data_IF_042254455465
#
_entry.id   IF_042254455465
#
_cell.length_a   1.000
_cell.length_b   1.000
_cell.length_c   1.000
_cell.angle_alpha   90.00
_cell.angle_beta   90.00
_cell.angle_gamma   90.00
#
_symmetry.space_group_name_H-M   'P 1'
#
loop_
_entity.id
_entity.type
_entity.pdbx_description
1 polymer ?
#
# COMPACT_ATOMS: atom_id res chain seq x y z
N UNK A 1 19.38 54.33 -12.38
CA UNK A 1 19.32 53.40 -11.45
C UNK A 1 17.96 52.60 -11.82
N UNK A 2 17.95 51.59 -12.70
CA UNK A 2 17.03 50.71 -12.70
C UNK A 2 17.08 49.83 -12.43
N UNK A 3 16.25 49.06 -10.66
CA UNK A 3 16.46 47.23 -10.73
C UNK A 3 14.70 47.71 -9.90
N UNK A 4 13.54 47.26 -10.71
CA UNK A 4 12.87 46.72 -10.12
C UNK A 4 12.45 44.67 -9.72
N UNK A 5 11.92 44.36 -9.04
CA UNK A 5 12.31 42.94 -8.76
C UNK A 5 11.00 41.80 -9.39
N UNK A 6 11.08 41.27 -10.12
CA UNK A 6 11.01 39.34 -9.56
C UNK A 6 9.58 39.14 -9.74
N UNK A 7 8.49 39.72 -10.88
CA UNK A 7 7.62 38.83 -11.65
C UNK A 7 7.89 38.30 -12.24
N UNK A 8 8.37 36.95 -12.43
CA UNK A 8 8.12 35.63 -13.73
C UNK A 8 7.38 35.74 -14.61
N UNK A 9 8.11 36.53 -15.60
CA UNK A 9 7.73 37.03 -17.05
C UNK A 9 6.35 36.48 -17.05
N UNK A 10 5.15 37.20 -17.22
CA UNK A 10 3.52 36.32 -17.53
C UNK A 10 3.74 35.52 -18.62
N UNK A 11 4.58 35.71 -19.97
CA UNK A 11 5.01 34.67 -20.64
C UNK A 11 5.53 33.26 -20.53
N UNK A 12 6.40 33.24 -19.51
CA UNK A 12 7.17 32.05 -19.20
C UNK A 12 5.54 31.25 -18.57
N UNK A 13 4.89 32.23 -18.01
CA UNK A 13 3.91 31.41 -16.83
C UNK A 13 3.18 30.98 -17.52
N UNK A 14 2.68 31.23 -18.58
CA UNK A 14 1.98 30.75 -19.68
C UNK A 14 2.41 29.76 -20.47
N UNK A 15 3.69 29.53 -20.64
CA UNK A 15 4.35 28.23 -21.16
C UNK A 15 4.62 27.03 -20.11
N UNK A 16 4.26 27.35 -19.12
CA UNK A 16 4.95 26.48 -17.76
C UNK A 16 3.58 26.00 -17.96
N UNK A 17 2.40 26.81 -17.68
CA UNK A 17 1.14 26.44 -17.47
C UNK A 17 0.48 25.11 -19.00
N UNK A 18 1.08 25.49 -19.86
CA UNK A 18 0.85 24.84 -21.41
C UNK A 18 1.09 23.39 -21.48
N UNK A 19 2.54 23.63 -20.68
CA UNK A 19 3.45 22.53 -21.20
C UNK A 19 2.51 21.18 -19.46
N UNK A 20 2.49 22.00 -18.56
CA UNK A 20 2.10 21.24 -17.75
C UNK A 20 0.30 20.53 -17.99
N UNK A 21 -0.50 21.62 -18.77
CA UNK A 21 -1.71 21.45 -18.95
C UNK A 21 -1.92 20.33 -19.74
N UNK A 22 -1.29 19.94 -20.44
CA UNK A 22 -0.53 18.83 -21.83
C UNK A 22 -0.18 17.63 -21.20
N UNK A 23 0.77 17.37 -20.13
CA UNK A 23 0.97 16.22 -19.28
C UNK A 23 -0.44 16.19 -18.46
N UNK A 24 -0.93 16.75 -17.87
CA UNK A 24 -2.26 16.44 -16.82
C UNK A 24 -3.58 15.62 -17.92
N UNK A 25 -3.44 16.25 -19.37
CA UNK A 25 -4.20 16.13 -20.15
C UNK A 25 -4.25 14.35 -20.52
N UNK A 26 -2.88 14.45 -20.47
CA UNK A 26 -2.09 12.60 -21.32
C UNK A 26 -2.70 12.10 -20.00
N UNK A 27 -2.39 12.38 -18.61
CA UNK A 27 -2.54 11.72 -17.55
C UNK A 27 -3.76 11.53 -16.63
N UNK A 28 -4.69 12.24 -17.38
CA UNK A 28 -6.50 11.91 -17.74
C UNK A 28 -7.23 11.21 -18.14
N UNK A 29 -6.88 9.91 -17.70
CA UNK A 29 -7.10 8.57 -18.09
C UNK A 29 -6.74 7.68 -17.06
N UNK A 30 -8.04 6.49 -16.91
CA UNK A 30 -7.55 5.61 -16.10
C UNK A 30 -6.85 4.92 -16.46
N UNK A 31 -6.67 4.38 -17.30
CA UNK A 31 -6.14 2.97 -17.86
C UNK A 31 -4.84 3.53 -17.78
N UNK A 32 -3.92 4.39 -18.23
CA UNK A 32 -2.92 5.07 -18.56
C UNK A 32 -2.65 5.36 -16.94
N UNK A 33 -3.05 5.67 -15.78
CA UNK A 33 -2.84 6.68 -14.57
C UNK A 33 -1.79 4.99 -13.69
N UNK A 34 -2.87 3.73 -14.47
CA UNK A 34 -2.77 2.49 -13.87
C UNK A 34 -1.44 1.70 -14.39
N UNK A 35 -1.42 2.10 -15.63
CA UNK A 35 -0.04 1.55 -16.01
C UNK A 35 1.04 2.68 -15.69
N UNK A 36 1.06 3.66 -15.20
CA UNK A 36 1.82 4.84 -14.62
C UNK A 36 2.55 4.20 -13.64
N UNK A 37 1.35 4.01 -12.53
CA UNK A 37 1.60 3.66 -10.72
C UNK A 37 2.43 2.40 -11.55
N UNK A 38 1.98 1.22 -11.94
CA UNK A 38 3.21 0.20 -12.08
C UNK A 38 4.38 -0.13 -12.97
N UNK A 39 4.55 1.27 -13.41
CA UNK A 39 5.55 1.53 -14.09
C UNK A 39 6.97 2.61 -12.90
N UNK A 40 6.01 2.62 -11.71
CA UNK A 40 6.92 3.73 -10.90
C UNK A 40 7.41 2.09 -9.83
N UNK A 41 6.86 1.29 -9.96
CA UNK A 41 6.88 0.07 -9.26
C UNK A 41 8.59 -0.78 -9.96
N UNK A 42 8.74 -0.27 -11.35
CA UNK A 42 9.80 -0.88 -12.07
C UNK A 42 9.42 -0.90 -13.48
N UNK A 43 10.69 -1.53 -14.35
CA UNK A 43 10.10 -1.71 -15.86
C UNK A 43 9.82 -3.10 -16.08
N UNK A 44 8.24 -2.97 -17.19
CA UNK A 44 7.30 -4.20 -17.24
C UNK A 44 7.24 -4.23 -18.20
N UNK A 45 6.83 -5.54 -19.32
CA UNK A 45 6.47 -5.72 -20.16
C UNK A 45 4.90 -6.09 -20.44
N UNK A 46 4.02 -5.60 -21.31
CA UNK A 46 2.69 -6.29 -21.88
C UNK A 46 2.15 -6.81 -21.32
N UNK A 47 2.44 -8.13 -21.01
CA UNK A 47 1.68 -9.60 -20.12
C UNK A 47 1.78 -9.62 -18.92
N UNK A 48 3.17 -9.02 -18.46
CA UNK A 48 3.01 -8.53 -17.05
C UNK A 48 1.97 -7.41 -16.64
N UNK A 49 1.89 -6.34 -17.28
CA UNK A 49 1.06 -5.36 -17.05
C UNK A 49 -0.28 -5.57 -17.21
N UNK A 50 -1.16 -6.56 -18.28
CA UNK A 50 -2.08 -7.81 -18.45
C UNK A 50 -3.03 -7.96 -17.32
N UNK A 51 -1.57 -8.81 -16.38
CA UNK A 51 -2.01 -9.97 -15.97
C UNK A 51 -1.81 -8.97 -14.37
N UNK A 52 -1.68 -7.76 -14.08
CA UNK A 52 -1.44 -7.16 -13.14
C UNK A 52 -2.83 -5.79 -12.80
N UNK A 53 -3.40 -5.96 -13.97
CA UNK A 53 -4.15 -4.38 -13.98
C UNK A 53 -5.58 -5.10 -14.91
N UNK A 54 -5.57 -6.23 -15.31
CA UNK A 54 -6.88 -6.83 -16.17
C UNK A 54 -6.80 -6.06 -17.14
N UNK A 55 -6.35 -5.17 -17.55
CA UNK A 55 -6.47 -4.48 -19.15
C UNK A 55 -6.57 -5.49 -19.83
N UNK A 56 -7.43 -5.29 -21.00
CA UNK A 56 -6.85 -6.47 -22.36
C UNK A 56 -5.89 -6.04 -23.13
N UNK A 57 -4.79 -6.82 -23.85
CA UNK A 57 -3.79 -6.57 -24.53
C UNK A 57 -3.85 -5.05 -25.51
N UNK A 58 -5.01 -5.51 -26.43
CA UNK A 58 -5.13 -4.47 -27.47
C UNK A 58 -5.44 -2.85 -26.60
N UNK A 59 -6.01 -2.57 -25.47
CA UNK A 59 -6.03 -1.82 -25.02
C UNK A 59 -4.62 -0.64 -24.20
N UNK A 60 -4.41 -2.05 -24.19
CA UNK A 60 -2.82 -1.90 -23.57
C UNK A 60 -2.03 -1.26 -24.06
N UNK A 61 -1.97 -1.96 -25.28
CA UNK A 61 -1.23 -1.64 -26.74
C UNK A 61 -1.41 -0.11 -27.42
N UNK A 62 -2.72 0.06 -27.04
CA UNK A 62 -3.23 1.49 -27.80
C UNK A 62 -2.78 2.80 -26.46
N UNK A 63 -2.67 2.58 -25.12
CA UNK A 63 -2.39 3.33 -24.00
C UNK A 63 -1.11 3.38 -24.01
N UNK A 64 -0.46 2.41 -24.30
CA UNK A 64 1.63 2.31 -24.35
C UNK A 64 1.88 2.94 -25.73
N UNK A 65 1.13 3.28 -26.34
CA UNK A 65 1.62 4.06 -27.95
C UNK A 65 1.07 5.81 -27.36
N UNK A 66 0.41 6.01 -27.01
CA UNK A 66 -0.21 7.37 -26.47
C UNK A 66 0.80 7.56 -25.87
N UNK A 67 1.05 6.85 -24.51
CA UNK A 67 2.34 7.63 -23.30
C UNK A 67 3.39 7.34 -24.10
N UNK A 68 3.64 6.92 -25.24
CA UNK A 68 5.33 6.68 -25.39
C UNK A 68 4.98 7.94 -27.07
N UNK A 69 4.27 8.54 -27.71
CA UNK A 69 4.28 9.55 -28.34
C UNK A 69 3.98 11.04 -27.24
N UNK A 70 3.23 10.71 -26.08
CA UNK A 70 3.52 12.20 -25.29
C UNK A 70 4.41 11.85 -24.39
N UNK A 71 5.85 11.22 -25.02
CA UNK A 71 6.97 11.22 -24.14
C UNK A 71 6.76 10.65 -22.36
N UNK A 72 5.92 9.79 -22.19
CA UNK A 72 6.25 9.62 -20.67
C UNK A 72 6.63 8.06 -20.50
N UNK A 73 6.47 7.46 -21.12
CA UNK A 73 7.26 5.85 -21.52
C UNK A 73 8.23 6.27 -22.06
N UNK A 74 9.79 5.57 -22.11
CA UNK A 74 10.03 4.56 -22.75
C UNK A 74 9.88 3.72 -23.11
N UNK A 75 10.61 2.56 -24.56
CA UNK A 75 10.33 1.32 -24.24
C UNK A 75 11.67 0.83 -25.16
N UNK A 76 12.13 -0.46 -24.11
CA UNK A 76 13.22 -0.98 -24.64
C UNK A 76 12.94 -2.78 -25.01
N UNK A 77 13.63 -3.29 -26.31
CA UNK A 77 13.11 -4.82 -26.63
C UNK A 77 14.51 -5.45 -26.03
N UNK A 78 14.14 -6.47 -25.78
CA UNK A 78 14.52 -7.18 -25.05
C UNK A 78 14.31 -9.02 -25.14
N UNK A 79 15.06 -9.56 -26.62
CA UNK A 79 14.01 -10.39 -27.10
C UNK A 79 13.04 -10.42 -27.83
N UNK A 80 11.88 -11.37 -27.54
CA UNK A 80 10.72 -11.25 -28.00
C UNK A 80 9.58 -10.48 -27.18
N UNK A 81 10.38 -9.93 -26.06
CA UNK A 81 9.04 -9.24 -25.14
C UNK A 81 9.60 -6.75 -25.72
N UNK A 82 8.99 -6.49 -25.34
CA UNK A 82 9.18 -5.12 -25.38
C UNK A 82 8.49 -4.50 -23.93
N UNK A 83 9.70 -3.90 -23.84
CA UNK A 83 9.34 -3.49 -21.63
C UNK A 83 9.48 -2.25 -21.51
N UNK A 84 8.73 -1.36 -21.13
CA UNK A 84 8.59 -0.29 -20.63
C UNK A 84 8.78 0.13 -19.47
N UNK A 85 9.48 1.84 -19.31
CA UNK A 85 9.55 2.23 -18.08
C UNK A 85 9.41 3.69 -18.56
N UNK A 86 9.37 4.70 -16.90
CA UNK A 86 9.31 6.04 -16.84
C UNK A 86 9.99 7.16 -17.88
N UNK A 87 9.81 7.87 -18.76
CA UNK A 87 10.54 8.58 -19.44
C UNK A 87 11.55 9.32 -19.18
N UNK A 88 11.52 9.70 -17.74
CA UNK A 88 12.19 10.92 -16.98
C UNK A 88 11.88 10.76 -14.91
N UNK A 89 12.54 12.07 -14.97
CA UNK A 89 12.44 12.18 -13.43
C UNK A 89 11.11 12.89 -12.89
N UNK A 90 10.81 13.72 -13.81
CA UNK A 90 9.11 15.09 -13.70
C UNK A 90 8.05 13.84 -14.47
N UNK A 91 8.12 12.94 -14.60
CA UNK A 91 7.08 11.93 -14.76
C UNK A 91 7.04 11.12 -13.45
N UNK A 92 7.49 10.72 -13.29
CA UNK A 92 8.19 10.16 -12.03
C UNK A 92 7.34 11.07 -10.59
N UNK A 93 7.97 12.02 -10.48
CA UNK A 93 7.28 12.89 -9.50
C UNK A 93 6.22 13.21 -9.42
N UNK A 94 5.61 13.93 -10.55
CA UNK A 94 3.97 13.61 -10.34
C UNK A 94 3.38 12.45 -10.20
N UNK A 95 3.53 11.17 -11.09
CA UNK A 95 2.92 9.97 -10.73
C UNK A 95 3.10 9.77 -9.13
N UNK A 96 4.35 10.20 -8.23
CA UNK A 96 4.48 9.38 -6.88
C UNK A 96 3.85 10.79 -6.26
N UNK A 97 3.08 11.63 -6.34
CA UNK A 97 2.85 12.61 -5.65
C UNK A 97 1.16 11.74 -5.88
N UNK A 98 0.45 11.70 -7.05
CA UNK A 98 -0.86 11.27 -7.67
C UNK A 98 -1.12 9.95 -6.67
N UNK A 99 -0.23 8.87 -7.03
CA UNK A 99 0.20 7.51 -6.44
C UNK A 99 -0.05 7.76 -4.52
N UNK A 100 0.45 8.19 -4.11
CA UNK A 100 0.76 8.52 -2.81
C UNK A 100 -0.60 9.21 -2.06
N UNK A 101 -1.04 10.29 -3.03
CA UNK A 101 -2.86 10.62 -2.75
C UNK A 101 -3.91 10.03 -2.97
N UNK A 102 -4.28 9.17 -3.93
CA UNK A 102 -5.04 8.27 -4.44
C UNK A 102 -5.24 6.64 -4.75
N UNK A 103 -4.21 6.09 -4.44
CA UNK A 103 -3.71 4.58 -4.21
C UNK A 103 -3.61 4.01 -2.84
N UNK A 104 -3.34 5.29 -2.34
CA UNK A 104 -3.36 5.14 -0.85
C UNK A 104 -5.12 4.48 -0.16
N UNK A 105 -6.13 5.56 -1.32
CA UNK A 105 -7.10 5.03 -0.97
C UNK A 105 -7.62 3.72 -1.85
N UNK A 106 -6.68 2.36 -2.17
CA UNK A 106 -6.96 1.36 -2.99
C UNK A 106 -5.94 0.06 -1.99
N UNK A 107 -5.72 0.21 -0.82
CA UNK A 107 -5.64 -0.88 0.12
C UNK A 107 -6.54 -1.90 0.18
N UNK A 108 -6.15 -3.27 -0.60
CA UNK A 108 -7.17 -4.35 -0.46
C UNK A 108 -6.90 -4.89 0.41
N UNK A 109 -6.50 -4.27 2.01
CA UNK A 109 -6.76 -4.65 3.25
C UNK A 109 -8.12 -4.55 3.62
N UNK A 110 -8.64 -6.01 3.59
CA UNK A 110 -9.90 -6.13 4.46
C UNK A 110 -9.78 -6.30 5.99
N UNK A 111 -10.24 -5.04 6.42
CA UNK A 111 -9.82 -4.98 7.65
C UNK A 111 -11.95 -5.58 8.49
N UNK A 112 -11.56 -6.72 9.53
CA UNK A 112 -12.55 -7.03 10.07
C UNK A 112 -12.69 -6.89 11.56
N UNK A 113 -13.85 -5.91 11.80
CA UNK A 113 -13.93 -5.59 13.27
C UNK A 113 -14.64 -6.80 14.14
N UNK A 114 -13.78 -6.95 15.43
CA UNK A 114 -14.71 -8.02 16.27
C UNK A 114 -15.08 -7.22 17.53
N UNK A 115 -15.10 -6.28 17.97
CA UNK A 115 -15.30 -5.50 18.99
C UNK A 115 -15.06 -3.85 18.93
N UNK A 116 -15.04 -3.22 19.59
CA UNK A 116 -14.92 -1.61 19.49
C UNK A 116 -13.25 -1.21 19.56
N UNK A 117 -12.61 -2.13 20.05
CA UNK A 117 -10.92 -1.66 20.38
C UNK A 117 -10.07 -2.79 19.34
N UNK A 118 -10.76 -4.00 18.89
CA UNK A 118 -9.99 -5.20 18.17
C UNK A 118 -10.76 -5.03 16.58
N UNK A 119 -9.68 -4.85 15.53
CA UNK A 119 -10.03 -5.26 14.22
C UNK A 119 -8.57 -6.27 14.21
N UNK A 120 -9.36 -7.13 12.82
CA UNK A 120 -7.77 -8.04 12.05
C UNK A 120 -7.85 -7.58 10.98
N UNK A 121 -6.98 -7.96 10.35
CA UNK A 121 -6.84 -7.66 8.61
C UNK A 121 -5.65 -9.02 8.32
N UNK A 122 -5.65 -9.19 6.92
CA UNK A 122 -5.21 -9.49 5.95
C UNK A 122 -3.10 -9.02 5.98
N UNK A 123 -2.24 -9.31 5.16
CA UNK A 123 -0.76 -9.16 5.07
C UNK A 123 -0.84 -7.80 4.56
N UNK A 124 -0.59 -6.71 5.69
CA UNK A 124 -0.23 -5.57 5.91
C UNK A 124 1.21 -5.08 4.86
N UNK A 125 0.87 -4.36 3.83
CA UNK A 125 2.23 -3.51 3.40
C UNK A 125 2.89 -2.62 4.22
N UNK A 126 3.82 -1.69 3.65
CA UNK A 126 4.60 -0.37 4.23
C UNK A 126 3.20 0.47 3.88
N UNK A 127 2.67 0.56 3.01
CA UNK A 127 1.98 1.74 2.72
C UNK A 127 0.61 2.00 3.23
N UNK A 128 0.05 0.41 3.61
CA UNK A 128 -1.30 0.44 4.40
C UNK A 128 -0.81 1.57 5.63
N UNK A 129 0.04 1.73 6.22
CA UNK A 129 0.21 1.93 7.68
C UNK A 129 -0.43 3.51 7.76
N UNK A 130 -0.54 4.65 7.21
CA UNK A 130 -0.49 5.90 7.00
C UNK A 130 -2.28 5.18 7.40
N UNK A 131 -3.10 4.56 6.11
CA UNK A 131 -4.37 4.57 5.77
C UNK A 131 -4.78 3.92 7.42
N UNK A 132 -4.15 3.02 7.96
CA UNK A 132 -4.10 2.43 9.21
C UNK A 132 -4.32 2.93 10.47
N UNK A 133 -3.42 3.99 10.86
CA UNK A 133 -3.35 5.60 11.23
C UNK A 133 -4.55 6.10 10.93
N UNK A 134 -4.86 6.92 9.75
CA UNK A 134 -6.19 7.49 9.83
C UNK A 134 -7.81 7.17 10.13
N UNK A 135 -7.84 5.87 10.09
CA UNK A 135 -8.91 4.62 10.67
C UNK A 135 -8.92 4.88 12.22
N UNK A 136 -7.81 5.72 12.93
CA UNK A 136 -7.93 5.64 13.93
C UNK A 136 -6.85 4.65 15.14
N UNK A 137 -6.87 3.41 14.31
CA UNK A 137 -5.34 2.37 15.01
C UNK A 137 -4.41 2.90 15.43
N UNK A 138 -3.98 3.06 16.58
CA UNK A 138 -2.46 3.32 17.48
C UNK A 138 -1.73 1.98 17.70
N UNK A 139 -2.39 0.89 17.90
CA UNK A 139 -1.65 -0.33 18.01
C UNK A 139 -1.35 -1.53 16.67
N UNK A 140 -0.47 -1.76 16.45
CA UNK A 140 -0.89 -3.16 15.24
C UNK A 140 0.11 -4.23 15.73
N UNK A 141 -0.16 -5.46 15.64
CA UNK A 141 0.06 -6.74 16.13
C UNK A 141 0.22 -7.68 14.85
N UNK A 142 1.46 -8.02 14.85
CA UNK A 142 2.05 -8.83 13.75
C UNK A 142 1.43 -10.44 14.46
N UNK A 143 0.77 -10.89 13.68
CA UNK A 143 0.68 -12.89 14.37
C UNK A 143 1.18 -13.76 13.59
N UNK A 144 1.98 -13.56 12.29
CA UNK A 144 2.50 -14.04 11.52
C UNK A 144 3.93 -14.17 11.89
N UNK A 145 4.63 -15.70 12.07
CA UNK A 145 5.58 -15.49 12.04
C UNK A 145 6.90 -14.82 10.66
N UNK A 146 7.85 -14.62 10.95
CA UNK A 146 8.75 -14.38 9.50
C UNK A 146 9.10 -15.58 9.61
N UNK A 147 9.40 -15.50 7.72
CA UNK A 147 9.27 -16.46 7.07
C UNK A 147 11.32 -16.23 6.29
N UNK A 148 11.52 -17.12 6.47
CA UNK A 148 13.19 -17.04 5.85
C UNK A 148 12.99 -16.77 4.04
N UNK A 149 13.98 -16.04 3.85
CA UNK A 149 13.77 -15.45 2.21
C UNK A 149 14.34 -16.48 1.34
N UNK A 150 13.83 -16.51 0.13
CA UNK A 150 12.99 -16.05 -0.36
C UNK A 150 11.48 -16.03 -0.42
N UNK A 151 11.13 -14.42 0.32
CA UNK A 151 9.20 -14.44 0.49
C UNK A 151 9.26 -13.37 -0.03
N UNK A 152 7.87 -13.20 -0.46
CA UNK A 152 7.18 -11.98 -1.18
C UNK A 152 6.01 -11.18 -0.07
N UNK A 153 6.15 -11.82 1.25
CA UNK A 153 5.49 -11.08 2.57
C UNK A 153 6.64 -10.08 2.87
N UNK A 154 5.92 -9.13 2.99
CA UNK A 154 6.96 -8.04 3.80
C UNK A 154 7.51 -8.44 5.37
N UNK A 155 9.09 -8.26 5.65
CA UNK A 155 9.35 -8.73 7.32
C UNK A 155 8.37 -8.07 8.07
N UNK A 156 8.32 -8.39 9.11
CA UNK A 156 7.62 -8.09 10.59
C UNK A 156 8.40 -6.71 11.03
N UNK A 157 10.04 -6.65 10.63
CA UNK A 157 11.09 -5.58 10.83
C UNK A 157 10.42 -4.10 10.10
N UNK A 158 10.29 -4.22 8.49
CA UNK A 158 10.05 -3.79 7.84
C UNK A 158 8.47 -2.90 8.26
N UNK A 159 7.64 -3.61 8.61
CA UNK A 159 5.80 -2.73 9.00
C UNK A 159 6.39 -2.45 10.62
N UNK A 160 7.27 -3.07 11.40
CA UNK A 160 7.53 -2.12 12.66
C UNK A 160 7.64 -0.61 12.29
N UNK A 161 9.18 -0.62 11.84
CA UNK A 161 9.85 0.56 10.94
C UNK A 161 8.57 1.59 10.34
N UNK A 162 8.02 1.21 9.22
CA UNK A 162 6.88 2.20 8.94
C UNK A 162 5.66 2.14 9.71
N UNK A 163 5.16 1.46 10.53
CA UNK A 163 4.38 1.49 12.01
C UNK A 163 4.79 2.62 13.01
N UNK A 164 5.95 2.79 13.61
CA UNK A 164 6.76 3.77 14.18
C UNK A 164 6.51 5.30 13.49
N UNK A 165 6.70 5.16 12.01
CA UNK A 165 6.89 6.38 11.11
C UNK A 165 5.19 6.87 11.11
N UNK A 166 4.75 5.97 11.20
CA UNK A 166 3.13 6.54 11.21
C UNK A 166 2.44 6.96 12.40
N UNK A 167 2.97 6.86 13.43
CA UNK A 167 2.78 7.14 15.16
C UNK A 167 2.22 5.54 15.61
N UNK A 168 2.30 5.07 15.14
CA UNK A 168 1.64 3.45 15.74
C UNK A 168 2.65 2.60 16.31
N UNK A 169 2.29 2.20 17.11
CA UNK A 169 2.90 0.90 18.28
C UNK A 169 3.04 -0.06 17.49
N UNK A 170 3.85 -0.97 17.75
CA UNK A 170 3.93 -2.71 17.11
C UNK A 170 4.75 -3.75 18.00
N UNK A 171 3.61 -4.70 18.43
CA UNK A 171 3.80 -5.48 18.83
C UNK A 171 4.21 -6.75 17.41
N UNK A 172 5.17 -7.89 18.28
CA UNK A 172 4.89 -9.20 17.18
C UNK A 172 4.80 -10.07 18.30
N UNK A 173 3.50 -10.58 17.79
CA UNK A 173 3.15 -11.79 18.33
C UNK A 173 2.87 -13.31 17.60
N UNK A 174 3.86 -13.70 17.18
CA UNK A 174 3.61 -14.71 16.35
C UNK A 174 3.01 -16.04 16.44
N UNK A 175 1.83 -16.52 15.61
CA UNK A 175 1.79 -18.08 15.75
C UNK A 175 1.77 -18.83 14.97
N UNK A 176 1.97 -20.14 15.48
CA UNK A 176 1.87 -20.95 14.34
C UNK A 176 0.17 -21.37 13.47
N UNK A 177 0.24 -22.00 12.52
CA UNK A 177 -1.17 -22.60 12.21
C UNK A 177 -1.29 -23.18 12.84
N UNK A 178 -3.00 -23.73 13.30
CA UNK A 178 -3.35 -24.21 13.99
C UNK A 178 -4.00 -24.43 15.38
N UNK A 179 -4.33 -24.69 16.06
CA UNK A 179 -4.97 -24.31 17.49
C UNK A 179 -4.12 -23.70 18.63
N UNK A 180 -4.57 -22.38 18.89
CA UNK A 180 -3.53 -21.75 19.79
C UNK A 180 -3.66 -22.59 21.52
N UNK A 181 -3.00 -22.19 21.69
CA UNK A 181 -2.52 -22.83 22.90
C UNK A 181 -3.60 -21.68 24.59
N UNK A 182 -4.02 -22.26 24.97
CA UNK A 182 -4.98 -21.59 26.05
C UNK A 182 -4.03 -20.39 26.85
N UNK A 183 -2.88 -20.82 26.94
CA UNK A 183 -1.55 -19.83 27.79
C UNK A 183 -1.48 -18.81 26.65
N UNK A 184 -1.67 -19.08 25.51
CA UNK A 184 -0.73 -18.10 24.47
C UNK A 184 -1.98 -17.24 24.87
N UNK A 185 -3.54 -17.73 24.20
CA UNK A 185 -4.75 -16.52 23.71
C UNK A 185 -4.38 -16.19 25.22
N UNK A 186 -4.28 -15.92 26.54
CA UNK A 186 -4.73 -15.31 27.65
C UNK A 186 -3.42 -14.16 27.90
N UNK A 187 -2.37 -14.75 27.28
CA UNK A 187 -1.07 -13.08 26.83
C UNK A 187 -1.55 -12.94 25.66
N UNK A 188 -2.06 -12.88 24.99
CA UNK A 188 -2.68 -12.20 23.88
C UNK A 188 -3.83 -11.07 24.29
N UNK A 189 -4.77 -11.68 25.32
CA UNK A 189 -5.89 -10.98 25.85
C UNK A 189 -5.14 -9.97 26.35
N UNK A 190 -4.21 -10.20 27.41
CA UNK A 190 -3.02 -9.24 28.55
C UNK A 190 -3.19 -8.04 27.78
N UNK A 191 -2.64 -8.70 26.45
CA UNK A 191 -1.74 -8.01 25.34
C UNK A 191 -2.66 -6.54 25.09
N UNK A 192 -3.78 -7.16 24.76
CA UNK A 192 -4.72 -6.02 23.86
C UNK A 192 -5.39 -5.29 25.38
N UNK A 193 -5.23 -6.02 26.19
CA UNK A 193 -6.20 -5.13 27.37
C UNK A 193 -4.99 -3.83 27.68
N UNK A 194 -3.76 -4.59 27.77
CA UNK A 194 -2.92 -3.39 27.68
C UNK A 194 -2.77 -2.07 27.03
N UNK A 195 -3.36 -2.41 25.62
CA UNK A 195 -3.45 -1.27 24.77
C UNK A 195 -4.60 -0.10 25.20
N UNK A 196 -4.61 1.23 25.32
CA UNK A 196 -5.13 2.26 25.00
C UNK A 196 -6.41 2.68 24.32
N UNK A 197 -5.28 2.13 23.22
CA UNK A 197 -6.00 2.58 21.66
C UNK A 197 -6.47 1.26 20.85
N UNK A 198 -7.41 1.63 19.76
CA UNK A 198 -7.57 0.71 18.85
C UNK A 198 -6.25 0.01 18.19
N UNK A 199 -6.71 -1.34 18.46
CA UNK A 199 -5.54 -2.57 17.98
C UNK A 199 -6.00 -3.47 16.65
N UNK A 200 -5.15 -3.06 15.77
CA UNK A 200 -5.27 -4.01 14.29
C UNK A 200 -3.90 -4.98 14.53
N UNK A 201 -4.92 -6.24 14.42
CA UNK A 201 -4.21 -7.36 14.64
C UNK A 201 -4.07 -8.12 13.04
N UNK A 202 -3.03 -8.75 12.26
CA UNK A 202 -2.56 -8.95 11.19
C UNK A 202 -2.04 -10.21 11.32
N UNK A 203 -2.58 -11.29 10.30
CA UNK A 203 -1.53 -12.02 10.02
C UNK A 203 -1.68 -12.59 7.68
N UNK A 204 -1.23 -13.09 7.61
CA UNK A 204 -1.43 -13.26 5.68
C UNK A 204 -2.50 -13.26 5.26
N UNK A 205 -3.41 -13.96 5.94
CA UNK A 205 -5.00 -13.92 5.59
C UNK A 205 -6.09 -13.23 6.70
N UNK A 206 -5.85 -12.78 7.64
CA UNK A 206 -6.55 -12.66 8.57
C UNK A 206 -6.50 -13.47 9.54
N UNK A 207 -6.68 -15.24 8.94
CA UNK A 207 -7.18 -15.87 9.94
C UNK A 207 -7.07 -16.32 11.14
N UNK A 208 -5.15 -16.07 11.19
CA UNK A 208 -4.73 -16.68 12.62
C UNK A 208 -4.94 -15.97 13.38
N UNK A 209 -4.71 -14.02 13.35
CA UNK A 209 -5.52 -13.00 14.43
C UNK A 209 -6.90 -13.20 14.44
N UNK A 210 -7.89 -13.34 13.92
CA UNK A 210 -9.25 -13.53 13.96
C UNK A 210 -9.51 -15.29 14.71
N UNK A 211 -8.92 -16.30 14.95
CA UNK A 211 -8.40 -17.28 15.80
C UNK A 211 -8.35 -17.35 16.66
N UNK A 212 -6.78 -16.36 17.17
CA UNK A 212 -6.53 -16.17 18.51
C UNK A 212 -7.34 -15.49 18.91
N UNK A 213 -7.64 -14.13 18.61
CA UNK A 213 -9.04 -13.15 18.94
C UNK A 213 -9.76 -14.13 19.78
N UNK A 214 -10.80 -14.38 19.01
CA UNK A 214 -11.60 -15.73 19.52
C UNK A 214 -11.28 -16.58 19.95
N UNK A 215 -10.00 -17.24 20.31
CA UNK A 215 -9.88 -18.02 21.61
C UNK A 215 -9.71 -17.20 22.99
N UNK A 216 -8.90 -16.31 22.47
CA UNK A 216 -8.50 -14.95 23.67
C UNK A 216 -9.61 -14.83 24.28
N UNK A 217 -11.05 -14.08 24.17
CA UNK A 217 -12.46 -14.16 24.58
C UNK A 217 -13.28 -15.24 24.97
N UNK A 218 -13.12 -15.89 24.37
CA UNK A 218 -13.98 -17.25 25.14
C UNK A 218 -13.30 -17.59 26.51
N UNK A 219 -11.61 -17.85 26.73
CA UNK A 219 -11.44 -17.63 27.67
C UNK A 219 -11.11 -17.15 28.73
N UNK A 220 -11.84 -15.49 28.26
CA UNK A 220 -11.50 -14.58 29.45
C UNK A 220 -13.22 -14.55 29.92
N UNK A 221 -14.07 -14.91 29.31
CA UNK A 221 -15.87 -15.28 29.69
C UNK A 221 -15.27 -16.46 31.55
N UNK A 222 -16.21 -15.44 32.26
CA UNK A 222 -16.12 -16.40 33.52
C UNK A 222 -17.16 -17.55 33.35
N UNK A 223 -16.31 -18.67 33.57
CA UNK A 223 -16.86 -20.15 33.52
C UNK A 223 -18.47 -19.98 33.81
N UNK A 224 -19.41 -19.71 33.19
CA UNK A 224 -20.67 -19.97 33.70
C UNK A 224 -20.69 -21.22 34.10
N UNK A 225 -21.24 -21.23 35.31
CA UNK A 225 -21.15 -22.06 36.30
C UNK A 225 -22.78 -23.12 36.13
N UNK A 226 -22.53 -24.16 35.22
CA UNK A 226 -23.75 -24.96 35.44
C UNK A 226 -24.21 -26.09 36.42
#
# INVERSE_FOLDING_TARGET
MTSEPGGIAAFTLRESASVACRLLRTLANEDRFLILCQLTLGERNVGELEASLGISQSSLSQQLAILREESLVRARRNGKYVHYSLAGPDVARVMSMLSGMYCQRTSGLSISDHDRNVSTAGQLSVDDLGWVASLGFRTVICVRPDSSPPSTDPSSHRIRRAAHKAGIAFHYFPVQSGPVPGERARRFARLVAKCESRVLAYCRSGNSSANLYRTATQLDRPAVSA
#
